data_IF_760793054003
#
_entry.id   IF_760793054003
#
_cell.length_a   1.000
_cell.length_b   1.000
_cell.length_c   1.000
_cell.angle_alpha   90.00
_cell.angle_beta   90.00
_cell.angle_gamma   90.00
#
_symmetry.space_group_name_H-M   'P 1'
#
loop_
_entity.id
_entity.type
_entity.pdbx_description
1 polymer ?
#
# COMPACT_ATOMS: atom_id res chain seq x y z
N UNK A 1 -14.60 -7.98 32.43
CA UNK A 1 -13.65 -7.72 30.72
C UNK A 1 -14.34 -8.37 29.45
N UNK A 2 -14.85 -7.54 28.64
CA UNK A 2 -15.94 -7.90 27.53
C UNK A 2 -14.86 -8.19 26.45
N UNK A 3 -14.74 -9.15 26.10
CA UNK A 3 -13.77 -9.65 24.98
C UNK A 3 -14.78 -9.83 23.78
N UNK A 4 -14.37 -8.98 22.91
CA UNK A 4 -15.32 -9.04 21.63
C UNK A 4 -14.73 -9.84 20.70
N UNK A 5 -15.04 -11.10 20.14
CA UNK A 5 -14.58 -11.55 19.30
C UNK A 5 -14.70 -11.64 18.17
N UNK A 6 -13.97 -11.45 17.45
CA UNK A 6 -13.98 -10.94 15.62
C UNK A 6 -14.28 -11.81 14.78
N UNK A 7 -15.24 -12.15 14.25
CA UNK A 7 -15.58 -13.16 13.40
C UNK A 7 -14.17 -12.65 12.03
N UNK A 8 -13.79 -13.61 12.05
CA UNK A 8 -12.51 -13.53 10.40
C UNK A 8 -13.22 -14.45 9.86
N UNK A 9 -14.10 -15.39 9.83
CA UNK A 9 -14.84 -15.90 8.65
C UNK A 9 -14.46 -15.96 7.46
N UNK A 10 -14.94 -14.36 7.16
CA UNK A 10 -14.19 -13.86 6.06
C UNK A 10 -14.41 -12.21 6.57
N UNK A 11 -13.10 -11.59 6.23
CA UNK A 11 -12.81 -10.39 6.57
C UNK A 11 -13.16 -9.54 5.20
N UNK A 12 -13.80 -8.59 5.84
CA UNK A 12 -14.34 -7.67 4.70
C UNK A 12 -12.77 -7.24 4.14
N UNK A 13 -12.65 -7.16 2.37
CA UNK A 13 -11.35 -6.98 1.93
C UNK A 13 -11.28 -5.13 1.43
N UNK A 14 -11.02 -4.37 1.81
CA UNK A 14 -11.21 -2.52 0.74
C UNK A 14 -9.68 -2.74 0.55
N UNK A 15 -10.21 -2.20 -0.55
CA UNK A 15 -9.47 -1.72 -2.18
C UNK A 15 -9.48 0.22 -2.41
N UNK A 16 -7.99 0.56 -2.66
CA UNK A 16 -7.98 1.74 -3.31
C UNK A 16 -7.29 1.03 -4.40
N UNK A 17 -7.52 2.65 -5.00
CA UNK A 17 -6.62 2.84 -6.21
C UNK A 17 -5.53 3.60 -6.06
N UNK A 18 -4.64 3.79 -6.45
CA UNK A 18 -3.15 3.81 -6.32
C UNK A 18 -2.63 4.37 -7.84
N UNK A 19 -1.65 4.82 -7.59
CA UNK A 19 -0.50 5.23 -9.08
C UNK A 19 0.86 5.14 -8.43
N UNK A 20 1.80 4.09 -8.97
CA UNK A 20 2.81 3.09 -9.24
C UNK A 20 3.69 4.32 -9.24
N UNK A 21 4.19 5.23 -8.13
CA UNK A 21 5.49 6.56 -8.15
C UNK A 21 6.93 6.02 -8.04
N UNK A 22 7.01 4.77 -8.15
CA UNK A 22 8.22 4.04 -8.22
C UNK A 22 8.78 3.48 -9.49
N UNK A 23 9.40 4.76 -10.33
CA UNK A 23 9.81 5.18 -11.11
C UNK A 23 10.85 4.46 -12.53
N UNK A 24 11.31 3.48 -11.19
CA UNK A 24 12.47 2.55 -11.89
C UNK A 24 12.22 0.88 -12.65
N UNK A 25 10.35 0.85 -11.78
CA UNK A 25 9.94 -0.93 -11.53
C UNK A 25 8.89 -0.69 -11.20
N UNK A 26 8.06 -1.85 -11.73
CA UNK A 26 6.94 -2.21 -11.49
C UNK A 26 6.63 -2.87 -9.61
N UNK A 27 5.80 -2.51 -9.34
CA UNK A 27 5.05 -2.94 -7.99
C UNK A 27 4.28 -4.44 -8.84
N UNK A 28 4.99 -5.27 -7.39
CA UNK A 28 4.68 -6.86 -8.22
C UNK A 28 3.24 -6.82 -7.50
N UNK A 29 2.44 -8.33 -7.58
CA UNK A 29 1.08 -8.35 -6.88
C UNK A 29 2.06 -9.69 -5.33
N UNK A 30 1.57 -8.63 -4.37
CA UNK A 30 1.37 -9.42 -2.91
C UNK A 30 2.58 -8.53 -2.10
N UNK A 31 3.39 -7.38 -3.28
CA UNK A 31 4.33 -6.69 -2.54
C UNK A 31 3.40 -5.76 -1.85
N UNK A 32 4.16 -4.96 -0.20
CA UNK A 32 4.27 -4.29 0.48
C UNK A 32 4.56 -3.12 0.01
N UNK A 33 3.49 -1.61 0.03
CA UNK A 33 3.97 -0.49 -0.45
C UNK A 33 3.63 0.37 0.43
N UNK A 34 4.26 1.71 0.21
CA UNK A 34 4.12 3.11 0.95
C UNK A 34 3.58 3.99 0.27
N UNK A 35 3.17 5.16 1.17
CA UNK A 35 2.61 6.79 0.44
C UNK A 35 3.77 7.55 -0.04
N UNK A 36 4.05 7.72 -0.91
CA UNK A 36 5.10 8.50 -1.46
C UNK A 36 5.43 9.99 -1.15
N UNK A 37 5.29 10.38 0.12
CA UNK A 37 5.36 11.53 0.44
C UNK A 37 6.78 12.31 -0.11
N UNK A 38 7.86 11.70 -0.38
CA UNK A 38 9.17 12.40 -0.85
C UNK A 38 9.53 12.28 -1.93
N UNK A 39 8.83 11.96 -3.28
CA UNK A 39 8.72 12.17 -4.06
C UNK A 39 7.15 12.90 -5.12
N UNK A 40 6.08 12.36 -4.20
CA UNK A 40 4.68 12.82 -4.71
C UNK A 40 4.03 13.06 -3.66
N UNK A 41 3.29 14.45 -3.26
CA UNK A 41 2.78 14.73 -2.08
C UNK A 41 0.83 14.72 -2.73
N UNK A 42 0.75 13.86 -3.59
CA UNK A 42 -0.54 13.89 -4.64
C UNK A 42 -1.70 13.24 -3.50
N UNK A 43 -1.79 12.14 -2.71
CA UNK A 43 -2.59 11.63 -1.95
C UNK A 43 -2.44 10.45 -2.61
N UNK A 44 -2.31 9.89 -3.79
CA UNK A 44 -2.38 8.64 -4.85
C UNK A 44 -1.01 8.00 -4.79
N UNK A 45 -0.19 8.54 -5.13
CA UNK A 45 0.92 8.28 -5.47
C UNK A 45 1.79 7.09 -4.16
N UNK A 46 2.12 5.72 -4.29
CA UNK A 46 2.77 4.98 -3.79
C UNK A 46 4.07 4.10 -4.30
N UNK A 47 4.84 4.11 -3.22
CA UNK A 47 6.06 3.56 -4.00
C UNK A 47 6.73 2.07 -3.44
N UNK A 48 8.00 1.66 -3.32
CA UNK A 48 8.43 0.51 -2.19
C UNK A 48 8.66 0.73 -1.32
N UNK A 49 8.81 0.23 -0.21
CA UNK A 49 9.20 0.76 1.10
C UNK A 49 10.37 0.80 1.16
N UNK A 50 10.60 1.78 1.52
CA UNK A 50 12.48 2.17 1.99
C UNK A 50 13.01 2.01 3.36
N UNK A 51 12.66 1.84 4.08
CA UNK A 51 12.22 1.44 5.99
C UNK A 51 11.40 1.01 6.07
N UNK A 52 11.58 -0.22 7.38
CA UNK A 52 10.41 -0.56 8.02
C UNK A 52 10.03 0.71 9.40
N UNK A 53 8.63 0.69 9.56
CA UNK A 53 7.71 1.42 10.20
C UNK A 53 8.75 1.85 11.61
N UNK A 54 9.01 2.73 11.84
CA UNK A 54 9.88 3.10 13.41
C UNK A 54 9.01 4.75 13.50
N UNK A 55 9.42 5.02 15.10
CA UNK A 55 8.62 6.17 14.91
C UNK A 55 9.37 7.72 14.50
N UNK A 56 9.63 7.14 13.07
CA UNK A 56 9.65 8.43 12.07
C UNK A 56 9.57 7.73 10.46
N UNK A 57 9.11 6.51 10.60
CA UNK A 57 9.32 5.23 9.59
C UNK A 57 7.83 5.93 8.82
N UNK A 58 8.15 5.66 6.98
CA UNK A 58 6.83 5.49 6.29
C UNK A 58 5.90 4.71 6.10
N UNK A 59 4.57 4.99 6.69
CA UNK A 59 3.18 3.83 6.49
C UNK A 59 2.67 3.22 5.92
N UNK A 60 2.83 1.85 6.06
CA UNK A 60 2.56 1.34 4.98
C UNK A 60 0.98 1.26 4.38
N UNK A 61 1.21 1.86 3.16
CA UNK A 61 -0.37 2.07 2.29
C UNK A 61 -0.66 0.85 2.80
N UNK A 62 -0.58 -0.22 1.92
CA UNK A 62 -1.16 -1.44 1.73
C UNK A 62 -0.26 -2.68 0.81
N UNK A 63 -1.14 -3.59 0.72
CA UNK A 63 -0.51 -4.78 -0.87
C UNK A 63 -1.21 -4.58 -2.11
N UNK A 64 0.18 -4.49 -3.26
CA UNK A 64 -0.70 -4.68 -4.10
C UNK A 64 -1.42 -5.63 -4.85
N UNK A 65 -2.47 -5.65 -4.90
CA UNK A 65 -3.45 -6.55 -5.36
C UNK A 65 -3.50 -7.12 -6.92
N UNK A 66 -2.21 -6.42 -7.52
CA UNK A 66 -1.73 -7.11 -9.19
C UNK A 66 -0.60 -6.29 -9.76
N UNK A 67 -0.48 -6.42 -10.58
CA UNK A 67 1.37 -5.80 -10.83
C UNK A 67 0.96 -4.32 -11.49
N UNK A 68 1.87 -3.29 -10.80
CA UNK A 68 1.46 -2.16 -11.09
C UNK A 68 2.36 -1.62 -12.30
N UNK A 69 2.58 -1.36 -13.41
CA UNK A 69 3.56 -0.37 -14.01
C UNK A 69 3.96 0.54 -13.44
N UNK A 70 5.33 1.15 -13.57
CA UNK A 70 5.62 2.62 -13.42
C UNK A 70 5.03 3.54 -14.05
N UNK A 71 4.63 4.40 -12.94
CA UNK A 71 3.75 5.78 -13.60
C UNK A 71 1.97 5.20 -13.96
N UNK A 72 1.59 3.96 -14.10
CA UNK A 72 0.47 3.35 -13.99
C UNK A 72 -0.54 3.07 -12.65
N UNK A 73 -2.25 3.46 -13.07
CA UNK A 73 -2.74 2.87 -11.57
C UNK A 73 -2.61 1.70 -11.61
N UNK A 74 -3.03 1.01 -10.62
CA UNK A 74 -3.52 -0.07 -10.17
C UNK A 74 -4.00 -0.24 -8.48
N UNK A 75 -4.22 -1.31 -8.50
CA UNK A 75 -5.52 -1.92 -6.84
C UNK A 75 -4.43 -1.91 -5.77
N UNK A 76 -4.27 -1.83 -4.90
CA UNK A 76 -3.81 -2.28 -3.30
C UNK A 76 -4.97 -1.87 -2.62
N UNK A 77 -5.16 -3.01 -1.80
CA UNK A 77 -5.47 -3.30 -0.52
C UNK A 77 -5.11 -2.91 0.87
N UNK A 78 -5.82 -2.10 1.44
CA UNK A 78 -5.53 -1.95 2.83
C UNK A 78 -5.86 -2.36 4.02
#
# INVERSE_FOLDING_TARGET
>A
MLYLRVNRSLPEKVFIVVLNSWSTASLTNGQPVMWDYPTDADGVGVTRPTARATSGGAAIAGVAAETIVSGDFGLIQI
#
